data_IF_540360766877
#
_entry.id   IF_540360766877
#
_cell.length_a   1.000
_cell.length_b   1.000
_cell.length_c   1.000
_cell.angle_alpha   90.00
_cell.angle_beta   90.00
_cell.angle_gamma   90.00
#
_symmetry.space_group_name_H-M   'P 1'
#
loop_
_entity.id
_entity.type
_entity.pdbx_description
1 polymer ?
#
# COMPACT_ATOMS: atom_id res chain seq x y z
N UNK A 1 -43.30 -7.12 -11.53
CA UNK A 1 -42.63 -8.30 -10.72
C UNK A 1 -41.70 -8.90 -11.28
N UNK A 2 -41.13 -9.59 -12.21
CA UNK A 2 -40.34 -10.26 -12.71
C UNK A 2 -38.98 -9.09 -12.87
N UNK A 3 -38.77 -8.21 -13.61
CA UNK A 3 -38.13 -7.14 -13.61
C UNK A 3 -37.43 -6.83 -11.94
N UNK A 4 -38.22 -6.55 -10.98
CA UNK A 4 -37.79 -6.44 -9.44
C UNK A 4 -37.18 -7.79 -8.79
N UNK A 5 -37.54 -8.85 -9.05
CA UNK A 5 -37.06 -10.29 -8.40
C UNK A 5 -35.75 -10.22 -9.60
N UNK A 6 -35.34 -9.89 -10.95
CA UNK A 6 -34.19 -10.15 -11.76
C UNK A 6 -33.28 -9.04 -10.51
N UNK A 7 -33.83 -7.66 -10.66
CA UNK A 7 -32.57 -6.75 -10.13
C UNK A 7 -31.99 -7.03 -8.80
N UNK A 8 -33.29 -7.53 -7.73
CA UNK A 8 -32.72 -8.20 -6.27
C UNK A 8 -31.67 -9.35 -6.66
N UNK A 9 -32.49 -9.98 -7.04
CA UNK A 9 -31.20 -10.99 -7.39
C UNK A 9 -29.52 -11.03 -7.69
N UNK A 10 -29.92 -10.19 -9.16
CA UNK A 10 -28.23 -9.15 -9.56
C UNK A 10 -27.36 -8.77 -8.29
N UNK A 11 -28.18 -7.73 -7.54
CA UNK A 11 -27.96 -6.93 -6.05
C UNK A 11 -27.33 -7.91 -5.23
N UNK A 12 -27.99 -9.13 -5.13
CA UNK A 12 -27.59 -9.81 -3.45
C UNK A 12 -26.25 -10.83 -4.74
N UNK A 13 -26.04 -11.34 -5.66
CA UNK A 13 -24.94 -11.57 -6.64
C UNK A 13 -24.21 -10.98 -6.43
N UNK A 14 -23.89 -9.66 -6.44
CA UNK A 14 -22.78 -8.53 -6.73
C UNK A 14 -22.56 -8.77 -5.35
N UNK A 15 -22.97 -8.11 -4.26
CA UNK A 15 -23.07 -8.12 -2.88
C UNK A 15 -21.85 -9.45 -2.93
N UNK A 16 -22.42 -11.07 -2.62
CA UNK A 16 -21.68 -11.64 -2.82
C UNK A 16 -20.48 -12.02 -3.37
N UNK A 17 -20.26 -11.54 -4.78
CA UNK A 17 -19.14 -11.34 -5.18
C UNK A 17 -18.00 -10.68 -4.29
N UNK A 18 -18.55 -9.50 -3.88
CA UNK A 18 -18.13 -8.50 -3.09
C UNK A 18 -17.32 -8.96 -1.85
N UNK A 19 -18.12 -9.58 -1.25
CA UNK A 19 -17.72 -10.44 0.12
C UNK A 19 -16.86 -11.70 -0.04
N UNK A 20 -16.93 -12.71 -1.29
CA UNK A 20 -16.13 -13.74 -1.48
C UNK A 20 -14.60 -12.83 -2.11
N UNK A 21 -14.54 -11.89 -2.39
CA UNK A 21 -13.37 -10.82 -2.51
C UNK A 21 -12.35 -10.37 -1.38
N UNK A 22 -13.33 -10.13 -0.80
CA UNK A 22 -12.62 -9.08 1.23
C UNK A 22 -12.00 -10.19 1.35
N UNK A 23 -12.54 -11.63 1.50
CA UNK A 23 -12.05 -13.08 2.18
C UNK A 23 -10.66 -13.47 1.32
N UNK A 24 -11.09 -13.52 -0.07
CA UNK A 24 -10.04 -14.30 -0.87
C UNK A 24 -8.84 -13.23 -0.67
N UNK A 25 -9.36 -12.23 -0.50
CA UNK A 25 -8.15 -11.11 -0.09
C UNK A 25 -7.29 -11.41 0.71
N UNK A 26 -8.10 -11.53 1.72
CA UNK A 26 -7.65 -11.94 3.43
C UNK A 26 -6.85 -13.19 3.50
N UNK A 27 -7.08 -14.11 2.77
CA UNK A 27 -6.97 -15.63 2.41
C UNK A 27 -4.84 -15.14 1.86
N UNK A 28 -5.31 -14.62 0.66
CA UNK A 28 -3.72 -14.79 0.30
C UNK A 28 -2.85 -13.86 1.14
N UNK A 29 -3.00 -12.73 1.97
CA UNK A 29 -2.52 -12.32 2.43
C UNK A 29 -1.86 -12.71 4.06
N UNK A 30 -2.52 -14.16 4.14
CA UNK A 30 -2.21 -14.79 5.53
C UNK A 30 -0.76 -15.11 5.52
N UNK A 31 -0.34 -14.95 5.94
CA UNK A 31 1.19 -15.57 6.73
C UNK A 31 2.78 -14.25 6.46
N UNK A 32 1.72 -13.39 5.38
CA UNK A 32 2.84 -12.60 5.04
C UNK A 32 2.39 -10.92 5.52
N UNK A 33 1.87 -11.02 6.47
CA UNK A 33 1.75 -9.56 7.02
C UNK A 33 2.25 -9.61 8.61
N UNK A 34 2.74 -8.77 9.49
CA UNK A 34 3.47 -8.81 10.83
C UNK A 34 2.98 -7.36 11.15
N UNK A 35 3.08 -7.55 12.62
CA UNK A 35 2.58 -6.66 13.48
C UNK A 35 3.96 -6.45 14.40
N UNK A 36 4.81 -7.52 14.42
CA UNK A 36 6.08 -7.40 15.48
C UNK A 36 6.97 -7.23 14.54
N UNK A 37 8.27 -6.56 15.23
CA UNK A 37 9.26 -5.85 14.15
C UNK A 37 10.41 -6.90 14.38
N UNK A 38 10.45 -7.87 15.90
CA UNK A 38 11.41 -8.94 16.06
C UNK A 38 10.65 -10.16 14.72
N UNK A 39 9.70 -10.64 14.59
CA UNK A 39 8.86 -11.70 14.10
C UNK A 39 9.11 -11.28 12.47
N UNK A 40 9.09 -9.89 11.69
CA UNK A 40 9.50 -9.48 10.26
C UNK A 40 10.38 -10.66 9.92
N UNK A 41 10.93 -10.96 8.70
CA UNK A 41 12.06 -10.72 8.20
C UNK A 41 12.87 -9.62 7.75
N UNK A 42 14.18 -9.63 7.44
CA UNK A 42 14.74 -8.33 6.30
C UNK A 42 14.40 -8.63 5.34
N UNK A 43 14.28 -7.44 4.78
CA UNK A 43 14.56 -6.87 3.26
C UNK A 43 15.31 -5.79 2.79
N UNK A 44 15.92 -5.40 1.42
CA UNK A 44 16.44 -4.11 1.51
C UNK A 44 15.83 -3.29 1.57
N UNK A 45 14.35 -3.06 1.38
CA UNK A 45 13.55 -1.80 0.73
C UNK A 45 12.45 -2.06 1.40
N UNK A 46 11.84 -1.30 2.32
CA UNK A 46 10.63 -0.79 2.57
C UNK A 46 9.84 0.12 1.98
N UNK A 47 8.65 -0.68 1.39
CA UNK A 47 7.69 0.48 0.58
C UNK A 47 7.08 0.72 1.31
N UNK A 48 6.72 2.73 1.37
CA UNK A 48 5.51 3.08 2.46
C UNK A 48 4.68 3.44 1.66
N UNK A 49 3.83 3.38 1.86
CA UNK A 49 2.16 3.75 0.92
C UNK A 49 2.00 4.98 1.26
N UNK A 50 1.97 5.70 0.55
CA UNK A 50 1.28 7.03 0.87
C UNK A 50 -0.05 7.64 1.21
N UNK A 51 -0.05 8.83 2.48
CA UNK A 51 -1.19 9.08 2.98
C UNK A 51 -1.12 10.19 2.99
N UNK A 52 -2.05 11.15 3.01
CA UNK A 52 -2.16 12.64 3.34
C UNK A 52 -1.50 13.12 4.10
N UNK A 53 -1.16 14.03 4.61
CA UNK A 53 -0.46 14.16 5.87
C UNK A 53 -1.18 15.13 6.62
N UNK A 54 -2.45 15.84 6.47
CA UNK A 54 -3.68 15.85 7.19
C UNK A 54 -4.91 15.72 6.76
N UNK A 55 -5.45 15.10 7.63
CA UNK A 55 -7.21 15.10 7.46
C UNK A 55 -7.88 16.43 7.74
N UNK A 56 -9.03 15.76 6.25
CA UNK A 56 -10.18 17.23 6.28
C UNK A 56 -10.13 18.18 7.42
N UNK A 57 -10.15 17.91 8.52
CA UNK A 57 -10.38 19.00 9.45
C UNK A 57 -9.02 19.53 9.96
N UNK A 58 -7.62 19.87 8.97
CA UNK A 58 -6.26 19.97 9.26
C UNK A 58 -5.59 19.87 10.81
N UNK A 59 -6.21 18.16 11.20
CA UNK A 59 -5.32 17.65 12.28
C UNK A 59 -4.21 16.60 11.41
N UNK A 60 -3.40 16.59 12.26
CA UNK A 60 -2.26 15.41 11.72
C UNK A 60 -3.35 14.05 11.48
N UNK A 61 -3.21 13.52 10.18
CA UNK A 61 -3.52 12.20 9.88
C UNK A 61 -3.04 11.46 10.31
N UNK A 62 -3.93 10.28 11.49
CA UNK A 62 -3.03 9.48 12.38
C UNK A 62 -2.35 7.92 11.63
N UNK A 63 -3.42 7.83 10.41
CA UNK A 63 -2.76 6.81 9.08
C UNK A 63 -1.11 7.10 8.75
N UNK A 64 -1.01 8.51 8.63
CA UNK A 64 0.21 8.98 7.86
C UNK A 64 1.12 9.00 9.12
N UNK A 65 1.14 9.37 10.09
CA UNK A 65 1.90 9.19 11.13
C UNK A 65 2.38 8.40 11.61
N UNK A 66 1.52 7.20 11.50
CA UNK A 66 1.67 5.78 12.25
C UNK A 66 2.24 4.75 10.97
N UNK A 67 2.37 5.42 9.56
CA UNK A 67 3.42 5.10 8.39
C UNK A 67 4.84 5.35 8.72
N UNK A 68 4.63 6.59 9.10
CA UNK A 68 6.17 7.06 9.13
C UNK A 68 6.36 6.30 10.43
N UNK A 69 6.10 6.31 11.59
CA UNK A 69 6.74 6.29 13.27
C UNK A 69 6.70 4.29 12.25
N UNK A 70 5.96 3.68 12.05
CA UNK A 70 6.71 2.10 11.33
C UNK A 70 7.68 2.39 10.64
N UNK A 71 8.16 2.81 9.46
CA UNK A 71 9.18 2.75 8.48
C UNK A 71 10.66 3.29 9.33
N UNK A 72 10.31 4.60 10.51
CA UNK A 72 11.79 4.39 10.68
C UNK A 72 12.08 3.40 12.02
N UNK A 73 10.93 2.72 12.87
CA UNK A 73 11.30 1.93 13.87
C UNK A 73 11.78 0.34 12.87
N UNK A 74 11.18 -0.07 11.44
CA UNK A 74 11.91 -1.19 10.95
C UNK A 74 12.89 -0.57 10.49
N UNK A 75 13.59 0.77 10.04
CA UNK A 75 14.87 0.72 9.63
C UNK A 75 15.96 0.84 10.63
N UNK A 76 15.29 1.32 11.75
CA UNK A 76 15.80 1.35 13.04
C UNK A 76 16.28 0.35 14.06
N UNK A 77 15.57 -0.83 13.71
CA UNK A 77 15.96 -2.08 13.69
C UNK A 77 16.49 -2.78 12.71
N UNK A 78 17.21 -2.21 11.67
CA UNK A 78 17.95 -3.23 10.56
C UNK A 78 16.70 -4.15 9.90
N UNK A 79 15.74 -3.91 9.91
CA UNK A 79 14.64 -4.87 9.05
C UNK A 79 14.65 -4.37 7.64
N UNK A 80 14.67 -2.55 7.52
CA UNK A 80 14.91 -2.75 6.26
C UNK A 80 16.22 -1.42 6.15
N UNK A 81 17.06 -1.38 5.05
CA UNK A 81 18.04 -0.94 4.70
C UNK A 81 17.94 0.75 3.75
N UNK A 82 16.55 0.74 3.09
CA UNK A 82 16.26 2.09 2.38
C UNK A 82 14.72 1.77 2.78
N UNK A 83 14.50 3.27 2.20
CA UNK A 83 12.62 3.74 2.49
C UNK A 83 12.33 3.86 1.01
N UNK A 84 11.29 3.25 0.13
CA UNK A 84 10.74 3.71 -0.93
C UNK A 84 9.31 4.44 -0.27
N UNK A 85 9.46 5.65 -0.51
CA UNK A 85 7.85 6.29 -0.39
C UNK A 85 7.02 5.97 -1.69
N UNK A 86 6.18 6.01 -1.71
CA UNK A 86 5.09 5.61 -3.11
C UNK A 86 3.60 6.65 -2.57
N UNK A 87 3.85 7.54 -3.14
CA UNK A 87 1.90 8.34 -2.84
C UNK A 87 1.71 9.03 -4.26
N UNK A 88 0.78 10.24 -3.68
CA UNK A 88 0.08 10.69 -4.86
C UNK A 88 0.97 12.55 -4.85
N UNK A 89 1.49 12.99 -5.92
CA UNK A 89 1.78 14.52 -5.97
C UNK A 89 1.03 14.65 -7.73
N UNK A 90 -0.69 14.42 -7.60
CA UNK A 90 -1.39 14.75 -8.87
C UNK A 90 -1.89 16.26 -8.77
N UNK A 91 -1.88 16.96 -7.81
CA UNK A 91 -2.06 18.81 -7.23
C UNK A 91 -1.05 19.20 -7.28
N UNK A 92 -1.07 20.56 -7.36
CA UNK A 92 0.18 21.17 -7.13
C UNK A 92 0.93 21.77 -6.06
N UNK A 93 -0.36 21.65 -5.29
CA UNK A 93 -0.74 21.37 -3.33
C UNK A 93 -0.27 21.14 -2.69
N UNK A 94 -0.24 19.13 -3.32
CA UNK A 94 -0.30 17.77 -2.41
C UNK A 94 0.91 17.24 -2.88
N UNK A 95 1.97 16.64 -2.12
CA UNK A 95 3.07 16.27 -2.43
C UNK A 95 3.33 14.95 -0.99
N UNK A 96 2.39 14.12 -1.42
CA UNK A 96 2.52 13.20 -0.04
C UNK A 96 4.16 12.44 -0.04
N UNK A 97 4.70 12.38 -0.42
CA UNK A 97 5.88 11.73 -1.11
C UNK A 97 7.34 12.75 -0.43
N UNK A 98 7.21 13.72 -0.32
CA UNK A 98 8.02 14.77 -0.06
C UNK A 98 7.50 15.12 1.61
N UNK A 99 6.25 15.16 2.09
CA UNK A 99 5.89 15.18 3.34
C UNK A 99 6.40 13.78 4.09
N UNK A 100 6.24 12.65 3.80
CA UNK A 100 6.93 11.71 4.30
C UNK A 100 8.85 11.59 4.24
N UNK A 101 9.35 11.88 3.17
CA UNK A 101 10.84 12.17 3.13
C UNK A 101 10.82 13.16 4.80
N UNK A 102 9.87 14.48 4.47
CA UNK A 102 10.68 15.50 5.55
C UNK A 102 10.81 15.03 7.16
N UNK A 103 9.52 14.26 7.22
CA UNK A 103 9.37 13.54 8.99
C UNK A 103 9.95 12.16 8.85
N UNK A 104 10.40 11.72 8.20
CA UNK A 104 11.34 10.71 7.85
C UNK A 104 13.17 11.11 8.39
N UNK A 105 13.39 12.00 7.63
CA UNK A 105 14.48 12.23 7.88
C UNK A 105 14.30 13.39 9.67
N UNK A 106 13.36 13.89 10.10
CA UNK A 106 12.96 14.21 11.33
C UNK A 106 13.38 13.12 12.52
N UNK A 107 12.91 11.83 11.80
CA UNK A 107 13.05 11.45 13.16
C UNK A 107 14.71 10.49 12.88
N UNK A 108 15.70 10.90 11.97
CA UNK A 108 17.05 10.71 12.23
C UNK A 108 17.32 9.66 10.48
N UNK A 109 16.41 9.47 9.82
CA UNK A 109 16.59 8.84 8.41
C UNK A 109 17.39 9.73 7.80
N UNK A 110 18.37 9.00 7.22
CA UNK A 110 19.96 9.41 6.25
C UNK A 110 18.76 9.79 5.03
N UNK A 111 19.10 10.86 4.56
CA UNK A 111 18.74 11.60 3.16
C UNK A 111 18.81 10.47 2.15
N UNK A 112 19.85 10.13 2.07
CA UNK A 112 20.49 9.53 0.90
C UNK A 112 19.72 7.65 0.77
N UNK A 113 19.16 7.36 2.16
CA UNK A 113 18.12 6.04 2.32
C UNK A 113 16.97 6.42 1.67
N UNK A 114 16.77 7.42 1.30
CA UNK A 114 15.31 7.83 1.12
C UNK A 114 15.24 8.34 -0.29
N UNK A 115 14.02 6.65 -1.40
CA UNK A 115 13.81 7.25 -2.11
C UNK A 115 12.14 7.94 -2.46
N UNK A 116 11.59 8.65 -3.46
CA UNK A 116 10.23 8.92 -4.01
C UNK A 116 9.88 8.82 -4.93
N UNK A 117 8.90 7.66 -4.85
CA UNK A 117 7.70 7.96 -5.95
C UNK A 117 6.37 8.41 -6.18
N UNK A 118 6.69 9.38 -7.22
CA UNK A 118 5.75 10.49 -6.89
C UNK A 118 4.22 10.64 -8.02
N UNK A 119 3.90 9.23 -8.39
CA UNK A 119 3.03 8.63 -8.96
C UNK A 119 2.96 6.93 -8.49
N UNK A 120 2.58 7.33 -7.41
CA UNK A 120 2.02 6.23 -6.20
C UNK A 120 0.33 6.44 -6.17
N UNK A 121 -0.28 6.71 -7.29
CA UNK A 121 -1.86 6.71 -7.33
C UNK A 121 -2.62 6.05 -6.91
N UNK A 122 -2.36 4.55 -6.89
CA UNK A 122 -3.12 3.63 -6.57
C UNK A 122 -2.07 2.37 -6.34
N UNK A 123 -2.71 1.58 -5.47
CA UNK A 123 -1.91 0.49 -4.64
C UNK A 123 -1.17 0.04 -5.66
N UNK A 124 -1.42 -0.62 -6.53
CA UNK A 124 -0.88 -0.89 -8.00
C UNK A 124 -0.28 -0.52 -8.79
N UNK A 125 -0.17 0.61 -8.45
CA UNK A 125 0.72 1.88 -9.36
C UNK A 125 2.30 1.23 -8.14
N UNK A 126 2.13 1.77 -6.98
CA UNK A 126 3.04 1.71 -6.16
C UNK A 126 3.83 0.10 -5.98
N UNK A 127 2.84 -0.83 -6.10
CA UNK A 127 3.43 -2.22 -6.26
C UNK A 127 4.32 -2.72 -7.74
N UNK A 128 3.42 -2.23 -8.68
CA UNK A 128 4.14 -2.23 -10.06
C UNK A 128 5.69 -1.61 -10.48
N UNK A 129 5.70 -0.17 -10.32
CA UNK A 129 6.63 0.70 -9.71
C UNK A 129 7.70 0.43 -8.99
N UNK A 130 7.66 -0.13 -7.44
CA UNK A 130 8.50 -0.46 -6.69
C UNK A 130 9.68 -1.93 -7.47
N UNK A 131 8.80 -2.43 -8.60
CA UNK A 131 9.57 -3.63 -9.25
C UNK A 131 9.85 -2.81 -10.19
N UNK A 132 9.30 -2.47 -11.22
CA UNK A 132 9.50 -2.04 -12.87
C UNK A 132 10.59 -0.77 -12.83
N UNK A 133 10.63 0.45 -12.10
CA UNK A 133 10.47 1.28 -12.05
C UNK A 133 12.13 1.55 -11.02
N UNK A 134 12.05 1.11 -9.73
CA UNK A 134 13.26 0.89 -8.73
C UNK A 134 13.88 -0.31 -8.40
N UNK A 135 13.50 -1.51 -9.43
CA UNK A 135 14.25 -2.65 -9.33
C UNK A 135 13.65 -3.50 -8.05
N UNK A 136 13.00 -3.50 -7.62
CA UNK A 136 12.76 -3.87 -6.36
C UNK A 136 11.94 -5.20 -6.82
N UNK A 137 12.50 -6.61 -6.70
CA UNK A 137 11.87 -7.94 -6.77
C UNK A 137 10.92 -8.51 -5.75
N UNK A 138 11.77 -7.97 -4.34
CA UNK A 138 11.48 -7.95 -3.09
C UNK A 138 11.40 -7.20 -1.94
N UNK A 139 10.48 -7.01 -1.45
CA UNK A 139 10.42 -5.64 0.01
C UNK A 139 9.30 -6.06 0.80
N UNK A 140 9.43 -4.91 1.58
CA UNK A 140 8.62 -4.81 2.70
C UNK A 140 7.65 -3.76 2.78
N UNK A 141 6.50 -3.98 2.72
CA UNK A 141 5.29 -3.10 2.54
C UNK A 141 5.07 -2.39 3.64
N UNK A 142 4.78 -0.94 4.01
CA UNK A 142 4.66 -0.35 5.20
C UNK A 142 3.57 0.20 5.47
N UNK A 143 2.12 -0.11 5.55
CA UNK A 143 1.08 0.21 5.67
C UNK A 143 -0.18 -0.07 7.04
N UNK A 144 -1.30 0.29 6.94
CA UNK A 144 -2.30 -0.33 7.94
C UNK A 144 -2.48 -1.96 7.27
N UNK A 145 -3.19 -2.53 7.93
CA UNK A 145 -3.17 -4.21 7.65
C UNK A 145 -4.32 -4.68 6.36
N UNK A 146 -5.37 -3.72 6.63
CA UNK A 146 -6.23 -3.64 5.23
C UNK A 146 -5.52 -3.30 4.58
N UNK A 147 -5.05 -1.97 3.86
CA UNK A 147 -4.18 -1.78 3.00
C UNK A 147 -2.75 -2.87 2.44
N UNK A 148 -1.82 -3.10 3.79
CA UNK A 148 -1.09 -4.31 3.54
C UNK A 148 -1.84 -5.70 3.09
N UNK A 149 -2.57 -5.99 3.20
CA UNK A 149 -3.36 -7.01 2.71
C UNK A 149 -3.93 -7.33 1.54
N UNK A 150 -4.00 -5.88 0.71
CA UNK A 150 -4.46 -5.57 -0.70
C UNK A 150 -3.31 -5.82 -1.38
N UNK A 151 -2.38 -4.71 -0.72
CA UNK A 151 -0.98 -4.80 -1.69
C UNK A 151 -0.42 -6.25 -1.78
N UNK A 152 -0.65 -6.90 -1.33
CA UNK A 152 0.13 -8.61 -0.96
C UNK A 152 -0.93 -9.47 -2.08
N UNK A 153 -1.67 -8.98 -2.19
CA UNK A 153 -2.98 -9.62 -2.97
C UNK A 153 -2.29 -9.54 -4.43
N UNK A 154 -1.76 -7.64 -4.60
CA UNK A 154 -1.33 -7.59 -5.94
C UNK A 154 0.03 -7.84 -6.27
N UNK A 155 0.74 -7.84 -5.51
CA UNK A 155 2.09 -8.76 -5.28
C UNK A 155 2.44 -9.90 -5.98
N UNK A 156 1.37 -10.13 -5.24
CA UNK A 156 1.52 -11.79 -5.83
C UNK A 156 1.05 -12.34 -7.10
N UNK A 157 0.04 -11.44 -8.25
CA UNK A 157 -0.05 -11.22 -9.10
C UNK A 157 0.97 -10.90 -10.18
N UNK A 158 1.91 -10.35 -9.71
CA UNK A 158 3.38 -9.75 -10.55
C UNK A 158 4.03 -10.09 -10.16
N UNK A 159 4.25 -11.29 -9.68
CA UNK A 159 5.08 -12.09 -9.09
C UNK A 159 6.64 -11.11 -8.27
N UNK A 160 5.92 -10.55 -7.35
CA UNK A 160 6.93 -9.72 -6.69
C UNK A 160 6.60 -10.52 -5.19
N UNK A 161 7.84 -10.65 -4.47
CA UNK A 161 8.49 -11.28 -3.51
C UNK A 161 8.18 -10.62 -2.28
N UNK A 162 7.06 -9.79 -1.89
CA UNK A 162 6.20 -8.36 -0.77
C UNK A 162 5.85 -9.42 0.12
N UNK A 163 6.32 -9.38 1.49
CA UNK A 163 5.94 -9.06 2.99
C UNK A 163 5.31 -8.35 3.21
N UNK A 164 4.89 -7.69 4.54
CA UNK A 164 3.82 -6.30 4.46
C UNK A 164 4.38 -6.26 6.35
N UNK A 165 4.40 -4.96 6.94
CA UNK A 165 4.37 -4.96 8.55
C UNK A 165 3.47 -3.69 8.47
N UNK A 166 2.87 -4.33 8.98
CA UNK A 166 1.57 -3.24 10.03
C UNK A 166 1.84 -2.29 10.37
N UNK A 167 1.72 -0.84 10.42
CA UNK A 167 1.62 0.13 10.80
C UNK A 167 0.32 0.19 11.86
N UNK A 168 0.34 0.82 12.80
CA UNK A 168 -0.68 0.65 13.88
C UNK A 168 -2.12 1.40 13.15
N UNK A 169 -3.31 0.80 13.75
CA UNK A 169 -4.50 0.77 12.50
C UNK A 169 -5.14 1.75 13.83
N UNK A 170 -6.15 2.94 13.11
CA UNK A 170 -6.71 4.08 13.74
C UNK A 170 -8.41 3.47 14.09
N UNK A 171 -8.77 2.85 13.34
CA UNK A 171 -9.88 1.87 13.27
C UNK A 171 -9.60 0.81 12.53
N UNK A 172 -11.12 -0.06 12.54
CA UNK A 172 -10.82 -1.29 11.69
C UNK A 172 -11.57 -0.73 10.44
N UNK A 173 -11.18 -1.75 9.30
CA UNK A 173 -11.34 -1.85 8.38
C UNK A 173 -12.12 -0.60 7.82
N UNK A 174 -11.65 -0.02 7.01
CA UNK A 174 -12.52 0.92 6.35
C UNK A 174 -14.13 0.53 4.92
N UNK A 175 -15.19 1.03 5.38
CA UNK A 175 -16.22 0.35 4.13
C UNK A 175 -15.58 0.15 2.95
N UNK A 176 -15.30 1.49 2.68
CA UNK A 176 -14.68 1.39 0.68
C UNK A 176 -13.39 0.70 0.87
N UNK A 177 -12.93 -0.23 1.98
CA UNK A 177 -12.04 -1.42 1.09
C UNK A 177 -12.47 -2.47 0.81
N UNK A 178 -13.78 -2.65 0.99
CA UNK A 178 -14.48 -3.98 0.02
C UNK A 178 -14.59 -3.73 -1.25
N UNK A 179 -14.66 -1.99 -1.50
CA UNK A 179 -14.50 -1.61 -3.18
C UNK A 179 -13.53 -1.44 -3.59
N UNK A 180 -12.39 -1.11 -2.69
CA UNK A 180 -10.82 -1.05 -3.54
C UNK A 180 -10.43 -2.63 -3.46
N UNK A 181 -10.84 -3.40 -2.97
CA UNK A 181 -10.78 -5.11 -3.22
C UNK A 181 -11.04 -5.19 -4.13
N UNK A 182 -12.13 -5.02 -4.67
CA UNK A 182 -12.83 -5.67 -5.71
C UNK A 182 -12.42 -4.82 -6.57
N UNK A 183 -12.50 -3.66 -6.83
CA UNK A 183 -11.97 -3.05 -8.12
C UNK A 183 -9.84 -3.78 -8.13
N UNK A 184 -9.59 -3.82 -7.46
CA UNK A 184 -8.25 -4.46 -7.52
C UNK A 184 -8.25 -6.07 -7.98
N UNK A 185 -8.80 -6.39 -7.87
CA UNK A 185 -9.28 -7.77 -8.21
C UNK A 185 -9.75 -7.72 -9.73
N UNK A 186 -10.81 -6.70 -9.94
CA UNK A 186 -10.98 -6.74 -11.44
C UNK A 186 -9.86 -5.85 -12.76
N UNK A 187 -8.93 -4.81 -11.66
CA UNK A 187 -7.87 -4.61 -12.38
C UNK A 187 -6.88 -5.93 -12.88
N UNK A 188 -6.89 -6.74 -11.92
CA UNK A 188 -5.79 -7.85 -12.12
C UNK A 188 -6.52 -8.66 -13.57
N UNK A 189 -7.94 -8.63 -13.04
CA UNK A 189 -8.28 -9.77 -13.95
C UNK A 189 -8.87 -9.63 -16.00
N UNK A 190 -8.38 -8.26 -15.94
CA UNK A 190 -8.65 -7.26 -17.20
C UNK A 190 -7.03 -6.63 -17.13
N UNK A 191 -6.09 -7.32 -16.71
CA UNK A 191 -4.62 -6.62 -16.66
C UNK A 191 -4.30 -5.52 -16.90
N UNK A 192 -5.09 -4.83 -16.22
CA UNK A 192 -4.99 -3.08 -15.89
C UNK A 192 -3.18 -2.63 -15.41
N UNK A 193 -2.32 -2.40 -16.19
CA UNK A 193 -1.08 -1.51 -16.09
C UNK A 193 -1.23 -0.54 -14.99
N UNK A 194 0.14 -0.47 -14.47
CA UNK A 194 0.23 0.63 -13.99
C UNK A 194 -0.38 2.33 -14.85
N UNK A 195 -0.55 3.53 -14.21
CA UNK A 195 -1.16 4.30 -14.89
C UNK A 195 0.48 5.08 -15.62
N UNK A 196 1.11 5.36 -15.22
CA UNK A 196 2.59 5.49 -15.99
C UNK A 196 3.92 4.50 -15.10
N UNK A 197 4.95 4.51 -16.00
CA UNK A 197 5.88 4.09 -16.08
C UNK A 197 6.89 4.79 -16.40
N UNK A 198 7.90 5.28 -16.04
CA UNK A 198 9.24 6.31 -16.30
C UNK A 198 10.15 5.66 -16.44
N UNK A 199 11.30 6.68 -16.56
CA UNK A 199 12.68 6.06 -16.03
C UNK A 199 13.30 5.14 -14.93
N UNK A 200 13.74 3.95 -15.34
CA UNK A 200 14.27 3.08 -14.18
C UNK A 200 15.69 4.00 -13.24
N UNK A 201 15.33 3.90 -11.63
CA UNK A 201 16.15 4.49 -10.61
C UNK A 201 16.36 3.57 -9.92
N UNK A 202 17.80 2.87 -9.57
CA UNK A 202 17.99 1.77 -8.91
C UNK A 202 18.39 2.01 -7.37
N UNK A 203 17.74 1.39 -7.02
CA UNK A 203 17.71 1.35 -5.08
C UNK A 203 18.98 0.26 -5.12
N UNK A 204 20.23 0.52 -4.77
CA UNK A 204 21.53 -0.10 -4.89
C UNK A 204 21.60 -0.81 -3.46
#
# INVERSE_FOLDING_TARGET
MKTLKILILTSIFIAYGVFITFHWVNFKAKGLTYDAIDKIPKNNVGLVLGASKHASNGNINLFYKHRVDAAAALYKAGKIKYILVSGDNSRKDYDEPTDFKNDLIAKGIPTEHIFLDYTGFRTLDSMVRAKEIFGQNAFTVISQRFHNQRAIYIAQHYDIDAIAFNAKDVYKTPPREYLARTKARLDLLFNVGPKFLGDKIAIK
#
